data_IF_658100817132
#
_entry.id   IF_658100817132
#
_cell.length_a   1.000
_cell.length_b   1.000
_cell.length_c   1.000
_cell.angle_alpha   90.00
_cell.angle_beta   90.00
_cell.angle_gamma   90.00
#
_symmetry.space_group_name_H-M   'P 1'
#
loop_
_entity.id
_entity.type
_entity.pdbx_description
1 polymer ?
#
# COMPACT_ATOMS: atom_id res chain seq x y z
N UNK A 1 -19.09 -21.98 -2.12
CA UNK A 1 -18.12 -21.52 -3.27
C UNK A 1 -16.97 -20.54 -2.01
N UNK A 2 -15.56 -20.78 -2.56
CA UNK A 2 -14.49 -20.10 -1.37
C UNK A 2 -14.98 -18.99 -0.40
N UNK A 3 -15.72 -18.19 -1.47
CA UNK A 3 -16.39 -17.18 -0.63
C UNK A 3 -17.42 -16.64 0.33
N UNK A 4 -18.59 -17.88 -0.25
CA UNK A 4 -19.47 -17.90 0.83
C UNK A 4 -18.74 -19.10 2.24
N UNK A 5 -17.80 -19.51 1.79
CA UNK A 5 -16.99 -20.32 3.51
C UNK A 5 -16.70 -19.17 4.19
N UNK A 6 -15.62 -18.32 3.71
CA UNK A 6 -15.18 -17.21 4.06
C UNK A 6 -15.86 -16.33 4.90
N UNK A 7 -17.10 -15.87 3.95
CA UNK A 7 -18.13 -14.97 5.19
C UNK A 7 -18.76 -15.64 6.21
N UNK A 8 -19.09 -17.30 6.01
CA UNK A 8 -19.17 -18.34 7.10
C UNK A 8 -18.22 -18.03 8.43
N UNK A 9 -17.11 -18.48 8.10
CA UNK A 9 -15.73 -18.29 9.36
C UNK A 9 -15.44 -16.57 9.76
N UNK A 10 -16.27 -15.54 9.09
CA UNK A 10 -16.05 -13.96 9.46
C UNK A 10 -17.78 -14.41 10.42
N UNK A 11 -18.59 -14.78 10.17
CA UNK A 11 -19.70 -14.97 10.88
C UNK A 11 -19.62 -16.04 12.34
N UNK A 12 -19.27 -16.87 11.92
CA UNK A 12 -18.89 -17.61 13.13
C UNK A 12 -17.77 -16.71 14.08
N UNK A 13 -16.49 -15.85 13.42
CA UNK A 13 -16.41 -15.17 14.68
C UNK A 13 -14.65 -15.89 14.94
N UNK A 14 -14.16 -15.48 16.32
CA UNK A 14 -12.81 -15.41 16.16
C UNK A 14 -12.40 -17.36 17.03
N UNK A 15 -13.77 -17.87 17.29
CA UNK A 15 -13.47 -19.21 17.43
C UNK A 15 -12.76 -20.09 16.31
N UNK A 16 -12.98 -19.83 14.53
CA UNK A 16 -12.49 -20.83 14.44
C UNK A 16 -11.34 -20.06 14.14
N UNK A 17 -10.41 -19.07 14.71
CA UNK A 17 -8.98 -19.06 14.32
C UNK A 17 -8.02 -20.35 14.78
N UNK A 18 -8.20 -21.13 15.65
CA UNK A 18 -6.93 -21.91 16.05
C UNK A 18 -7.15 -23.55 14.93
N UNK A 19 -8.51 -23.45 14.33
CA UNK A 19 -8.34 -24.49 12.94
C UNK A 19 -7.95 -24.05 11.83
N UNK A 20 -8.49 -22.43 11.66
CA UNK A 20 -7.80 -22.19 10.52
C UNK A 20 -6.32 -21.72 10.48
N UNK A 21 -5.75 -20.69 11.34
CA UNK A 21 -4.14 -20.85 11.64
C UNK A 21 -3.58 -22.21 11.28
N UNK A 22 -4.38 -23.52 11.61
CA UNK A 22 -3.27 -24.56 11.48
C UNK A 22 -3.67 -25.10 10.14
N UNK A 23 -4.88 -24.97 9.50
CA UNK A 23 -5.13 -25.20 8.25
C UNK A 23 -4.49 -24.28 7.07
N UNK A 24 -4.31 -23.48 7.47
CA UNK A 24 -3.92 -22.16 6.43
C UNK A 24 -2.12 -22.19 5.45
N UNK A 25 -1.37 -22.68 6.41
CA UNK A 25 0.06 -23.19 5.18
C UNK A 25 -0.47 -24.60 4.77
N UNK A 26 -1.44 -25.15 4.50
CA UNK A 26 -1.96 -26.40 3.70
C UNK A 26 -2.94 -26.09 2.83
N UNK A 27 -3.05 -24.73 2.43
CA UNK A 27 -4.16 -24.07 1.45
C UNK A 27 -3.22 -24.02 0.24
N UNK A 28 -4.11 -23.75 -0.84
CA UNK A 28 -3.54 -23.56 -2.14
C UNK A 28 -3.23 -21.77 -2.07
N UNK A 29 -2.73 -21.06 -2.97
CA UNK A 29 -2.50 -19.58 -2.81
C UNK A 29 -3.92 -18.79 -2.87
N UNK A 30 -4.83 -19.44 -3.09
CA UNK A 30 -6.39 -18.76 -3.20
C UNK A 30 -7.15 -18.89 -1.57
N UNK A 31 -6.71 -20.44 -1.39
CA UNK A 31 -7.35 -20.17 -0.05
C UNK A 31 -6.72 -19.88 1.10
N UNK A 32 -5.27 -19.63 0.89
CA UNK A 32 -4.70 -18.44 2.12
C UNK A 32 -4.80 -17.04 1.94
N UNK A 33 -5.37 -16.63 0.57
CA UNK A 33 -5.66 -15.36 0.71
C UNK A 33 -7.52 -14.99 1.42
N UNK A 34 -7.94 -16.09 0.90
CA UNK A 34 -9.62 -15.96 1.88
C UNK A 34 -9.20 -16.18 3.16
N UNK A 35 -8.20 -16.80 3.84
CA UNK A 35 -7.55 -16.88 5.14
C UNK A 35 -7.40 -15.51 5.53
N UNK A 36 -6.46 -15.10 5.10
CA UNK A 36 -5.86 -13.68 5.39
C UNK A 36 -7.01 -12.74 5.26
N UNK A 37 -7.97 -12.72 4.51
CA UNK A 37 -9.48 -11.47 4.79
C UNK A 37 -10.11 -12.03 5.95
N UNK A 38 -10.28 -13.18 6.48
CA UNK A 38 -10.68 -13.49 7.65
C UNK A 38 -9.85 -13.41 8.86
N UNK A 39 -8.75 -13.16 8.77
CA UNK A 39 -7.79 -12.49 10.14
C UNK A 39 -8.25 -11.47 10.32
N UNK A 40 -7.75 -10.33 9.13
CA UNK A 40 -7.89 -8.90 9.00
C UNK A 40 -9.40 -9.09 9.72
N UNK A 41 -10.45 -9.09 8.99
CA UNK A 41 -12.02 -8.79 9.15
C UNK A 41 -11.88 -8.99 10.71
N UNK A 42 -11.61 -10.08 10.91
CA UNK A 42 -11.76 -10.41 12.53
C UNK A 42 -11.19 -9.57 13.43
N UNK A 43 -10.06 -8.82 13.25
CA UNK A 43 -9.30 -8.12 13.85
C UNK A 43 -8.55 -8.12 14.96
N UNK A 44 -8.46 -10.04 15.15
CA UNK A 44 -7.63 -10.65 16.14
C UNK A 44 -6.17 -10.56 15.82
N UNK A 45 -5.27 -10.46 16.70
CA UNK A 45 -3.74 -10.70 16.47
C UNK A 45 -3.12 -12.36 16.38
N UNK A 46 -4.52 -13.15 16.92
CA UNK A 46 -3.72 -14.43 17.48
C UNK A 46 -2.94 -15.17 15.96
N UNK A 47 -3.29 -14.86 14.39
CA UNK A 47 -2.56 -15.57 14.05
C UNK A 47 -1.21 -14.79 13.36
N UNK A 48 -0.94 -13.51 14.09
CA UNK A 48 0.35 -13.19 13.79
C UNK A 48 1.73 -14.15 13.31
N UNK A 49 1.36 -15.49 13.90
CA UNK A 49 2.99 -16.58 13.58
C UNK A 49 2.62 -17.00 12.29
N UNK A 50 1.56 -17.71 11.64
CA UNK A 50 1.61 -18.33 10.71
C UNK A 50 1.24 -16.88 9.75
N UNK A 51 1.25 -15.52 9.76
CA UNK A 51 1.34 -14.66 9.13
C UNK A 51 2.83 -13.90 8.49
N UNK A 52 3.97 -14.78 10.04
CA UNK A 52 4.85 -13.78 9.63
C UNK A 52 5.57 -15.39 8.51
N UNK A 53 5.56 -16.20 8.82
CA UNK A 53 5.50 -17.35 8.16
C UNK A 53 4.83 -17.39 6.42
N UNK A 54 4.27 -16.55 6.29
CA UNK A 54 3.21 -16.37 4.89
C UNK A 54 4.26 -15.23 4.40
N UNK A 55 4.63 -14.59 4.72
CA UNK A 55 5.88 -13.71 4.32
C UNK A 55 7.08 -13.79 3.27
N UNK A 56 7.04 -15.11 3.59
CA UNK A 56 8.10 -15.99 3.25
C UNK A 56 7.35 -17.20 1.93
N UNK A 57 6.05 -16.74 1.54
CA UNK A 57 5.75 -17.40 0.68
C UNK A 57 5.98 -17.09 -0.64
N UNK A 58 6.03 -18.43 -1.56
CA UNK A 58 6.47 -18.20 -3.16
C UNK A 58 5.83 -17.64 -3.84
N UNK A 59 4.14 -17.10 -3.59
CA UNK A 59 3.21 -16.55 -4.05
C UNK A 59 3.76 -15.21 -3.56
N UNK A 60 3.60 -13.89 -4.94
CA UNK A 60 3.81 -12.70 -4.39
C UNK A 60 2.50 -11.30 -3.88
N UNK A 61 1.19 -12.20 -4.11
CA UNK A 61 -0.14 -12.43 -3.63
C UNK A 61 -0.31 -12.42 -2.40
N UNK A 62 0.70 -13.32 -1.95
CA UNK A 62 0.02 -13.72 -0.62
C UNK A 62 1.23 -12.97 0.38
N UNK A 63 2.56 -12.92 0.10
CA UNK A 63 3.84 -12.18 0.29
C UNK A 63 2.67 -10.79 0.99
N UNK A 64 2.62 -9.84 -0.15
CA UNK A 64 1.63 -8.58 -0.36
C UNK A 64 1.12 -8.75 0.82
N UNK A 65 -0.47 -9.74 0.79
CA UNK A 65 -1.45 -9.35 1.90
C UNK A 65 -1.25 -10.00 3.07
N UNK A 66 -0.13 -11.03 3.48
CA UNK A 66 0.52 -10.98 4.59
C UNK A 66 1.04 -9.90 5.47
N UNK A 67 1.63 -9.28 4.61
CA UNK A 67 2.63 -8.10 5.14
C UNK A 67 1.59 -7.07 5.70
N UNK A 68 0.70 -6.62 4.78
CA UNK A 68 -0.52 -5.75 5.20
C UNK A 68 -1.24 -6.36 6.63
N UNK A 69 -2.02 -7.54 6.17
CA UNK A 69 -2.37 -8.24 7.81
C UNK A 69 -2.00 -7.75 8.43
N UNK A 70 -0.10 -7.93 8.51
CA UNK A 70 0.24 -7.96 9.82
C UNK A 70 0.39 -6.69 10.60
N UNK A 71 0.31 -5.68 9.42
CA UNK A 71 0.46 -4.23 10.26
C UNK A 71 -1.07 -4.06 9.96
N UNK A 72 -2.13 -4.10 9.45
CA UNK A 72 -3.95 -3.87 9.98
C UNK A 72 -3.83 -4.90 11.12
N UNK A 73 -3.18 -5.64 12.21
CA UNK A 73 -3.66 -5.98 12.90
C UNK A 73 -2.10 -5.96 13.94
N UNK A 74 -1.55 -5.21 13.57
CA UNK A 74 -0.97 -4.14 14.66
C UNK A 74 0.47 -5.08 15.46
N UNK A 75 0.54 -6.07 14.69
CA UNK A 75 2.07 -7.28 14.97
C UNK A 75 3.46 -6.33 14.62
N UNK A 76 4.32 -5.50 15.45
CA UNK A 76 4.91 -5.16 15.61
C UNK A 76 6.02 -6.05 15.32
N UNK A 77 5.99 -7.37 15.85
CA UNK A 77 7.40 -8.53 15.95
C UNK A 77 7.40 -9.17 14.29
N UNK A 78 6.86 -8.77 13.86
CA UNK A 78 6.91 -8.91 11.84
C UNK A 78 7.73 -8.28 11.22
N UNK A 79 8.30 -7.20 12.26
CA UNK A 79 8.97 -6.50 11.09
C UNK A 79 10.57 -6.81 10.67
N UNK A 80 11.46 -7.58 11.32
CA UNK A 80 12.19 -8.19 10.96
C UNK A 80 12.37 -9.04 9.76
N UNK A 81 10.64 -10.16 9.76
CA UNK A 81 10.39 -10.63 8.58
C UNK A 81 10.35 -9.71 7.20
N UNK A 82 9.06 -8.82 7.94
CA UNK A 82 8.65 -8.06 6.63
C UNK A 82 9.76 -6.95 5.95
N UNK A 83 11.31 -6.55 6.66
CA UNK A 83 12.22 -6.04 5.89
C UNK A 83 12.92 -7.11 5.35
N UNK A 84 13.19 -8.59 5.86
CA UNK A 84 13.75 -9.95 4.68
C UNK A 84 12.96 -9.98 3.40
N UNK A 85 11.74 -9.74 3.71
CA UNK A 85 10.87 -9.61 2.09
C UNK A 85 11.28 -8.87 1.69
N UNK A 86 11.50 -7.35 2.13
CA UNK A 86 11.23 -6.01 1.30
C UNK A 86 12.77 -6.04 0.63
N UNK A 87 13.91 -6.57 1.16
CA UNK A 87 15.11 -6.89 0.99
C UNK A 87 15.20 -7.63 -0.36
N UNK A 88 14.74 -8.91 -0.04
CA UNK A 88 14.58 -9.72 -1.11
C UNK A 88 13.44 -9.31 -2.42
N UNK A 89 12.76 -8.48 -2.51
CA UNK A 89 11.77 -7.54 -3.52
C UNK A 89 13.07 -7.28 -4.33
N UNK A 90 13.27 -5.86 -3.25
CA UNK A 90 14.13 -5.11 -4.53
C UNK A 90 15.41 -6.29 -5.02
N UNK A 91 16.18 -7.36 -4.49
CA UNK A 91 17.13 -7.87 -5.44
C UNK A 91 16.96 -8.31 -6.14
N UNK A 92 15.30 -8.48 -6.51
CA UNK A 92 14.71 -9.68 -7.88
C UNK A 92 14.47 -8.02 -8.81
N UNK A 93 14.78 -7.24 -8.71
CA UNK A 93 14.42 -5.81 -9.56
C UNK A 93 13.09 -5.74 -9.97
N UNK A 94 11.98 -5.94 -9.17
CA UNK A 94 10.58 -6.08 -9.53
C UNK A 94 10.72 -4.11 -9.42
N UNK A 95 9.39 -3.89 -10.10
CA UNK A 95 8.68 -2.49 -10.11
C UNK A 95 8.51 -2.06 -8.82
N UNK A 96 9.13 -0.68 -8.33
CA UNK A 96 8.59 -0.39 -7.05
C UNK A 96 6.98 0.06 -7.06
N UNK A 97 6.80 0.05 -8.10
CA UNK A 97 4.93 0.08 -8.09
C UNK A 97 4.62 -0.55 -8.31
N UNK A 98 4.70 -2.61 -8.37
CA UNK A 98 4.43 -3.63 -7.87
C UNK A 98 3.65 -3.77 -6.79
N UNK A 99 2.96 -4.39 -6.96
CA UNK A 99 1.70 -4.35 -5.15
C UNK A 99 2.52 -5.35 -4.50
N UNK A 100 3.13 -5.81 -4.67
CA UNK A 100 4.00 -6.45 -3.26
C UNK A 100 4.78 -5.54 -2.54
N UNK A 101 5.78 -4.81 -3.62
CA UNK A 101 6.79 -3.82 -3.24
C UNK A 101 5.92 -2.23 -2.38
N UNK A 102 4.62 -2.00 -2.98
CA UNK A 102 4.03 -1.38 -2.15
C UNK A 102 3.60 -1.77 -0.80
N UNK A 103 2.76 -3.27 -0.83
CA UNK A 103 2.20 -3.34 0.46
C UNK A 103 3.35 -3.76 1.25
N UNK A 104 4.70 -4.49 0.85
CA UNK A 104 5.63 -4.25 1.92
C UNK A 104 6.05 -2.89 2.75
N UNK A 105 6.59 -1.92 1.79
CA UNK A 105 6.86 -0.31 2.19
C UNK A 105 5.62 0.35 3.04
N UNK A 106 4.20 0.19 2.71
CA UNK A 106 3.30 0.54 3.25
C UNK A 106 3.22 -0.48 4.86
N UNK A 107 3.02 -1.68 4.42
CA UNK A 107 3.37 -2.29 6.19
C UNK A 107 4.74 -2.06 6.82
N UNK A 108 5.58 -1.70 6.69
CA UNK A 108 7.22 -1.19 7.15
C UNK A 108 6.88 0.16 8.09
N UNK A 109 5.90 0.59 7.09
CA UNK A 109 5.80 2.57 7.67
C UNK A 109 4.73 2.50 8.32
N UNK A 110 3.27 1.40 8.24
CA UNK A 110 2.27 1.62 9.12
C UNK A 110 3.40 0.97 10.78
N UNK A 111 4.03 0.11 10.87
CA UNK A 111 4.54 -0.41 11.70
C UNK A 111 5.37 0.14 12.64
N UNK A 112 6.08 1.42 11.36
CA UNK A 112 6.97 2.53 11.92
C UNK A 112 8.34 1.88 11.97
N UNK A 113 8.56 1.02 11.00
CA UNK A 113 9.75 0.77 10.76
C UNK A 113 10.62 1.30 9.71
N UNK A 114 9.64 1.80 8.56
CA UNK A 114 10.18 2.92 7.56
C UNK A 114 9.43 4.49 7.61
N UNK A 115 10.15 5.75 7.69
CA UNK A 115 9.44 6.49 7.77
C UNK A 115 9.52 7.54 6.79
N UNK A 116 8.65 7.66 5.49
CA UNK A 116 8.12 7.68 4.72
C UNK A 116 8.75 9.71 4.40
N UNK A 117 9.42 10.50 3.46
CA UNK A 117 9.63 11.76 3.30
C UNK A 117 8.52 12.44 3.01
N UNK A 118 7.92 13.06 3.99
CA UNK A 118 6.86 14.23 3.62
C UNK A 118 7.45 15.72 3.43
N UNK A 119 7.89 16.02 2.61
CA UNK A 119 7.98 17.79 2.65
C UNK A 119 7.24 18.75 3.34
N UNK A 120 7.55 19.79 3.76
CA UNK A 120 6.90 20.84 4.36
C UNK A 120 5.96 21.06 3.96
N UNK A 121 5.83 21.37 2.44
CA UNK A 121 5.10 22.04 1.73
C UNK A 121 3.41 20.79 1.34
N UNK A 122 4.20 19.70 0.95
CA UNK A 122 2.95 18.86 1.22
C UNK A 122 2.52 18.57 2.53
N UNK A 123 3.36 18.34 3.64
CA UNK A 123 2.59 18.71 4.94
C UNK A 123 1.78 19.33 4.91
N UNK A 124 1.90 20.68 4.80
CA UNK A 124 0.77 21.54 5.03
C UNK A 124 -0.38 21.86 4.04
N UNK A 125 -0.46 21.08 3.15
CA UNK A 125 -1.23 20.90 2.03
C UNK A 125 -1.92 19.51 2.54
N UNK A 126 -1.63 18.59 3.47
CA UNK A 126 -2.33 17.34 4.06
C UNK A 126 -3.63 17.46 3.98
N UNK A 127 -4.82 17.24 3.70
CA UNK A 127 -5.97 16.67 4.36
C UNK A 127 -5.93 15.32 5.17
N UNK A 128 -6.31 15.42 6.34
CA UNK A 128 -7.08 14.90 7.37
C UNK A 128 -8.15 13.87 7.17
N UNK A 129 -8.11 12.37 6.70
CA UNK A 129 -9.27 11.67 6.35
C UNK A 129 -8.74 10.35 7.37
N UNK A 130 -9.98 9.87 7.74
CA UNK A 130 -9.86 9.38 8.53
C UNK A 130 -9.42 7.27 7.81
N UNK A 131 -10.20 7.12 6.65
CA UNK A 131 -10.41 6.10 6.00
C UNK A 131 -8.98 6.11 4.41
N UNK A 132 -8.30 6.81 4.76
CA UNK A 132 -7.37 6.92 3.24
C UNK A 132 -6.35 7.45 3.48
N UNK A 133 -5.41 7.49 4.81
CA UNK A 133 -4.17 8.20 5.22
C UNK A 133 -3.68 8.72 4.58
N UNK A 134 -2.92 9.56 4.00
CA UNK A 134 -2.18 10.96 3.96
C UNK A 134 -3.10 10.89 2.46
N UNK A 135 -3.83 11.93 2.44
CA UNK A 135 -4.38 12.49 1.59
C UNK A 135 -4.33 13.90 1.01
N UNK A 136 -4.27 14.29 0.01
CA UNK A 136 -4.45 15.78 -0.37
C UNK A 136 -5.41 16.37 -2.00
N UNK A 137 -6.06 17.25 -1.17
CA UNK A 137 -6.53 17.86 -2.15
C UNK A 137 -6.57 18.12 -3.78
N UNK A 138 -7.80 17.54 -4.56
CA UNK A 138 -6.97 17.55 -5.84
C UNK A 138 -6.45 18.81 -6.30
N UNK A 139 -6.77 19.85 -5.89
CA UNK A 139 -6.40 21.16 -6.52
C UNK A 139 -5.21 21.40 -6.39
N UNK A 140 -4.52 20.52 -4.88
CA UNK A 140 -2.81 21.03 -4.56
C UNK A 140 -2.16 19.93 -5.62
N UNK A 141 -2.45 19.14 -6.20
CA UNK A 141 -1.61 17.86 -6.27
C UNK A 141 -0.29 18.03 -7.19
N UNK A 142 -0.36 19.35 -8.17
CA UNK A 142 0.66 19.40 -8.70
C UNK A 142 1.99 20.45 -7.48
N UNK A 143 1.63 21.06 -6.84
CA UNK A 143 1.89 21.87 -5.84
C UNK A 143 3.08 20.91 -4.92
N UNK A 144 2.20 19.57 -4.41
CA UNK A 144 3.46 17.75 -3.68
C UNK A 144 3.81 17.40 -4.55
N UNK A 145 3.34 17.07 -5.70
CA UNK A 145 4.49 16.54 -6.73
C UNK A 145 5.82 17.30 -6.78
N UNK A 146 5.81 18.71 -7.12
CA UNK A 146 6.89 19.62 -6.81
C UNK A 146 7.48 19.76 -5.65
N UNK A 147 7.19 19.68 -4.92
CA UNK A 147 7.68 19.42 -3.30
C UNK A 147 8.11 18.01 -2.72
N UNK A 148 7.44 17.10 -3.13
CA UNK A 148 8.19 15.48 -3.28
C UNK A 148 9.78 15.76 -4.45
N UNK A 149 9.45 16.13 -5.29
CA UNK A 149 10.72 15.81 -6.49
C UNK A 149 11.56 17.06 -5.98
N UNK A 150 11.57 17.87 -5.46
CA UNK A 150 12.65 18.96 -4.65
C UNK A 150 13.43 18.61 -3.66
N UNK A 151 12.68 17.14 -2.74
CA UNK A 151 12.98 16.55 -1.69
C UNK A 151 13.67 14.58 -1.66
N UNK A 152 14.01 14.97 -3.48
CA UNK A 152 14.30 13.57 -3.95
C UNK A 152 13.46 12.90 -3.79
N UNK A 153 12.33 12.62 -3.84
CA UNK A 153 11.05 12.11 -3.66
C UNK A 153 10.88 11.67 -5.65
N UNK A 154 10.84 10.03 -5.63
CA UNK A 154 9.84 9.92 -7.02
C UNK A 154 8.41 9.46 -6.55
N UNK A 155 7.74 10.16 -7.67
CA UNK A 155 5.68 9.82 -7.57
C UNK A 155 5.89 9.14 -8.53
N UNK A 156 5.38 7.62 -7.97
CA UNK A 156 4.81 6.25 -8.61
C UNK A 156 3.86 6.48 -9.34
N UNK A 157 2.50 6.65 -8.20
CA UNK A 157 1.50 7.00 -9.24
C UNK A 157 0.76 8.04 -8.05
N UNK A 158 -0.62 7.91 -8.77
CA UNK A 158 -1.68 8.84 -7.48
C UNK A 158 -2.58 8.10 -7.73
N UNK A 159 -3.71 7.68 -7.19
CA UNK A 159 -5.30 7.50 -6.77
C UNK A 159 -6.24 9.04 -6.32
N UNK A 160 -7.16 9.25 -7.24
CA UNK A 160 -8.41 9.90 -6.91
C UNK A 160 -9.37 9.36 -6.11
N UNK A 161 -9.74 9.97 -5.08
CA UNK A 161 -11.17 9.42 -4.61
C UNK A 161 -11.93 11.07 -4.26
N UNK A 162 -13.38 10.37 -4.15
CA UNK A 162 -14.14 11.80 -3.91
C UNK A 162 -15.07 11.14 -2.75
N UNK A 163 -14.93 12.48 -1.68
CA UNK A 163 -15.37 12.45 -0.48
C UNK A 163 -16.55 12.88 -0.58
N UNK A 164 -17.48 12.28 -0.03
CA UNK A 164 -18.60 12.88 0.22
C UNK A 164 -19.37 12.90 1.34
N UNK A 165 -19.74 13.93 1.98
CA UNK A 165 -20.44 13.84 3.16
C UNK A 165 -21.57 12.95 4.10
N UNK A 166 -21.53 12.10 4.43
CA UNK A 166 -22.35 11.54 5.13
C UNK A 166 -22.42 9.88 4.53
N UNK A 167 -21.79 10.21 3.48
CA UNK A 167 -21.62 8.96 2.51
C UNK A 167 -20.14 8.05 2.41
N UNK A 168 -18.68 8.90 2.52
CA UNK A 168 -17.90 8.12 3.11
C UNK A 168 -16.75 8.29 1.62
N UNK A 169 -15.93 7.99 1.58
CA UNK A 169 -14.79 7.55 0.39
C UNK A 169 -15.58 6.77 -0.35
N UNK A 170 -14.98 7.19 -1.97
CA UNK A 170 -15.25 6.36 -3.41
C UNK A 170 -14.55 6.51 -4.34
N UNK A 171 -13.62 5.38 -4.18
CA UNK A 171 -12.30 5.34 -5.71
C UNK A 171 -12.99 6.39 -6.79
N UNK A 172 -12.15 6.88 -7.58
CA UNK A 172 -12.82 7.68 -8.72
C UNK A 172 -11.54 6.75 -9.65
N UNK A 173 -12.04 6.73 -10.59
CA UNK A 173 -10.93 6.45 -11.87
C UNK A 173 -10.00 7.39 -12.42
N UNK A 174 -8.52 7.70 -11.62
CA UNK A 174 -8.17 8.74 -12.63
C UNK A 174 -7.44 8.35 -13.23
N UNK A 175 -6.43 9.40 -14.42
CA UNK A 175 -6.25 9.06 -15.56
C UNK A 175 -4.90 7.71 -15.60
N UNK A 176 -5.44 6.94 -16.58
CA UNK A 176 -4.37 5.74 -16.65
C UNK A 176 -3.26 6.12 -17.37
N UNK A 177 -1.90 6.64 -16.97
CA UNK A 177 -0.62 6.87 -18.03
C UNK A 177 -0.10 5.83 -17.47
N UNK A 178 0.72 5.42 -18.58
CA UNK A 178 1.50 4.57 -18.94
C UNK A 178 2.98 4.76 -18.29
N UNK A 179 3.38 4.09 -17.56
CA UNK A 179 4.77 4.68 -17.04
C UNK A 179 5.73 3.90 -17.68
N UNK A 180 6.84 4.57 -18.27
CA UNK A 180 7.72 4.01 -19.05
C UNK A 180 9.47 4.48 -18.35
N UNK A 181 9.36 4.79 -16.82
CA UNK A 181 10.40 5.32 -16.13
C UNK A 181 11.70 4.00 -15.92
N UNK A 182 13.04 4.99 -17.06
CA UNK A 182 13.81 3.97 -17.04
C UNK A 182 14.86 3.46 -15.52
N UNK A 183 14.50 2.94 -14.73
CA UNK A 183 14.94 2.69 -13.03
C UNK A 183 16.71 2.33 -13.13
N UNK A 184 16.95 2.48 -14.50
CA UNK A 184 18.63 1.97 -14.44
C UNK A 184 19.09 3.48 -14.56
N UNK A 185 18.45 4.64 -14.44
CA UNK A 185 18.88 6.33 -14.58
C UNK A 185 19.20 6.62 -13.55
N UNK A 186 20.02 7.71 -13.11
CA UNK A 186 20.52 8.01 -12.03
C UNK A 186 19.59 8.49 -11.13
N UNK A 187 19.64 8.33 -10.16
CA UNK A 187 18.14 8.71 -9.12
C UNK A 187 17.72 10.00 -9.65
N UNK A 188 18.49 10.93 -9.64
CA UNK A 188 17.86 12.82 -9.68
C UNK A 188 17.14 12.65 -11.25
N UNK A 189 17.69 12.07 -12.22
CA UNK A 189 16.87 11.51 -13.33
C UNK A 189 15.48 10.83 -13.79
N UNK A 190 15.36 9.92 -12.69
CA UNK A 190 14.02 9.31 -12.00
C UNK A 190 13.40 10.01 -11.41
N UNK A 191 13.86 10.67 -10.57
CA UNK A 191 13.11 11.92 -9.61
C UNK A 191 12.33 12.96 -11.09
N UNK A 192 12.88 12.86 -11.73
CA UNK A 192 12.92 14.49 -12.91
C UNK A 192 11.51 13.84 -13.80
N UNK A 193 11.71 12.64 -14.31
CA UNK A 193 10.86 11.82 -15.13
C UNK A 193 9.55 11.34 -14.50
N UNK A 194 9.59 10.94 -13.07
CA UNK A 194 8.48 10.68 -12.64
C UNK A 194 7.74 12.01 -11.60
N UNK A 195 8.21 12.94 -11.91
CA UNK A 195 7.74 14.39 -11.85
C UNK A 195 6.96 14.70 -13.18
N UNK A 196 7.84 14.84 -13.66
CA UNK A 196 6.96 15.72 -15.18
C UNK A 196 5.64 14.14 -15.72
N UNK A 197 6.18 13.46 -15.57
CA UNK A 197 4.84 12.15 -15.47
C UNK A 197 3.53 12.83 -15.02
N UNK A 198 3.76 12.86 -13.58
CA UNK A 198 3.23 13.02 -12.29
C UNK A 198 2.20 14.38 -12.52
N UNK A 199 3.17 15.17 -12.92
CA UNK A 199 2.57 16.40 -13.43
C UNK A 199 1.53 16.45 -14.49
N UNK A 200 2.00 15.99 -15.60
CA UNK A 200 0.69 15.53 -16.63
C UNK A 200 -0.72 14.48 -16.34
N UNK A 201 -0.71 14.09 -15.19
CA UNK A 201 -1.65 13.35 -14.43
C UNK A 201 -2.28 14.31 -13.82
N UNK A 202 -1.48 15.27 -13.07
CA UNK A 202 -1.81 15.92 -11.89
C UNK A 202 -2.93 16.90 -12.92
N UNK A 203 -2.57 17.80 -14.41
CA UNK A 203 -3.36 18.72 -15.22
C UNK A 203 -4.85 17.79 -15.30
N UNK A 204 -4.55 16.84 -15.99
CA UNK A 204 -5.86 16.03 -16.49
C UNK A 204 -6.57 15.74 -15.34
N UNK A 205 -6.43 15.99 -14.27
CA UNK A 205 -7.30 15.39 -13.02
C UNK A 205 -8.09 16.72 -12.64
N UNK A 206 -9.75 16.07 -12.75
CA UNK A 206 -10.43 17.19 -12.01
C UNK A 206 -10.04 17.95 -10.55
N UNK A 207 -10.25 19.42 -10.25
CA UNK A 207 -10.23 19.65 -9.18
C UNK A 207 -11.36 20.53 -8.22
N UNK A 208 -12.33 19.55 -8.61
CA UNK A 208 -13.84 19.54 -8.19
C UNK A 208 -13.68 19.47 -6.62
N UNK A 209 -14.23 20.70 -5.67
CA UNK A 209 -14.07 20.60 -3.94
C UNK A 209 -14.84 18.95 -3.47
N UNK A 210 -14.26 18.13 -2.72
CA UNK A 210 -14.49 17.25 -2.33
C UNK A 210 -13.73 15.57 -2.91
N UNK A 211 -12.91 16.14 -3.77
CA UNK A 211 -11.61 15.59 -4.31
C UNK A 211 -10.00 15.41 -3.86
N UNK A 212 -9.52 14.17 -3.40
CA UNK A 212 -8.42 14.01 -2.86
C UNK A 212 -7.77 12.96 -3.25
N UNK A 213 -6.33 12.88 -3.33
CA UNK A 213 -5.32 11.88 -3.73
C UNK A 213 -4.85 11.33 -3.06
N UNK A 214 -4.45 10.18 -2.83
CA UNK A 214 -3.55 9.37 -2.52
C UNK A 214 -2.55 9.37 -3.35
N UNK A 215 -1.14 9.68 -2.76
CA UNK A 215 0.33 9.37 -3.57
C UNK A 215 1.25 8.15 -2.99
N UNK A 216 1.71 7.67 -4.33
CA UNK A 216 2.63 6.58 -3.82
C UNK A 216 3.83 7.05 -3.95
N UNK A 217 4.89 6.77 -3.64
CA UNK A 217 6.19 7.38 -3.81
C UNK A 217 7.11 6.92 -2.85
N UNK A 218 9.20 7.18 -3.20
CA UNK A 218 9.62 6.15 -3.15
C UNK A 218 11.48 7.31 -3.00
N UNK A 219 12.02 6.84 -2.18
CA UNK A 219 13.30 7.04 -2.15
C UNK A 219 14.26 6.52 -2.66
N UNK A 220 15.75 6.76 -3.13
CA UNK A 220 16.68 5.74 -3.67
C UNK A 220 17.05 4.69 -2.81
N UNK A 221 16.51 5.15 -1.31
CA UNK A 221 17.00 3.70 -0.95
C UNK A 221 15.75 2.49 -1.04
N UNK A 222 14.85 3.03 -1.88
CA UNK A 222 13.92 1.63 -2.33
C UNK A 222 14.41 0.99 -3.77
N UNK A 223 15.42 1.28 -4.28
CA UNK A 223 15.62 0.83 -5.38
C UNK A 223 17.06 0.01 -5.45
#
# INVERSE_FOLDING_TARGET
MAMDAQYALIAEGPEVLDELVAAVPHLGTYGQLCALEVFTALKDPRPGDVLIDLVDSEAATVRQWAAEALADLEIRRAVPAIRRAYEAFRRRGEAPDDSEGEGLRWALTDLGAREPVIPPRAAALRASLEDVGSAWPTAHLAEVIEDLAAHDQAVLYFQVWRVEQGKGVFWQRGPGIDWDVDRRSPWARIVADCRDWALLAAEATDKAPGLVATISWIDASDL
#
